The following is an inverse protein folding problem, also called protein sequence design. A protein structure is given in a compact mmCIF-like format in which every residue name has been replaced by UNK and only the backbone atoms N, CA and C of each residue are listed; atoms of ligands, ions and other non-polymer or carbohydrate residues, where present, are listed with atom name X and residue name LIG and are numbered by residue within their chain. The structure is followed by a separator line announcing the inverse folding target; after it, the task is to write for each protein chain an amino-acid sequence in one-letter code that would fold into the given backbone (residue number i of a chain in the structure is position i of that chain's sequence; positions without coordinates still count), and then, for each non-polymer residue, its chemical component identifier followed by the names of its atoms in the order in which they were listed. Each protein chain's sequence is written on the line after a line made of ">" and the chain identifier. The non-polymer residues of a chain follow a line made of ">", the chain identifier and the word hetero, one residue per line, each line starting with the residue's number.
data_IF_430453703153
#
_entry.id   IF_430453703153
#
_cell.length_a   1.000
_cell.length_b   1.000
_cell.length_c   1.000
_cell.angle_alpha   90.00
_cell.angle_beta   90.00
_cell.angle_gamma   90.00
#
_symmetry.space_group_name_H-M   'P 1'
#
loop_
_entity.id
_entity.type
_entity.pdbx_description
1 polymer ?
#
# COMPACT_ATOMS: atom_id res chain seq x y z
N UNK A 1 10.18 33.03 15.71
CA UNK A 1 9.96 32.34 16.44
C UNK A 1 9.05 31.36 15.94
N UNK A 2 10.01 30.10 15.76
CA UNK A 2 9.02 28.77 15.06
C UNK A 2 7.55 28.63 15.60
N UNK A 3 7.12 28.49 14.93
CA UNK A 3 5.33 28.68 14.89
C UNK A 3 5.13 26.73 14.97
N UNK A 4 4.88 26.06 16.45
CA UNK A 4 4.27 25.02 16.39
C UNK A 4 3.17 25.03 16.58
N UNK A 5 2.65 24.45 15.22
CA UNK A 5 0.97 24.12 14.87
C UNK A 5 1.00 22.51 15.32
N UNK A 6 -0.25 22.07 15.78
CA UNK A 6 -0.70 20.74 16.08
C UNK A 6 -1.40 20.33 14.80
N UNK A 7 -0.83 19.12 13.82
CA UNK A 7 -1.45 18.38 12.74
C UNK A 7 -2.78 17.40 13.33
N UNK A 8 -4.01 17.91 12.98
CA UNK A 8 -5.15 16.66 12.75
C UNK A 8 -5.28 16.09 11.37
N UNK A 9 -5.27 15.09 11.40
CA UNK A 9 -5.41 13.81 10.34
C UNK A 9 -6.57 13.51 9.57
N UNK A 10 -6.83 12.58 8.56
CA UNK A 10 -8.10 11.94 8.60
C UNK A 10 -7.74 10.24 8.95
N UNK A 11 -8.30 9.96 9.43
CA UNK A 11 -8.96 7.94 9.67
C UNK A 11 -9.17 7.75 8.59
N UNK A 12 -9.09 6.73 7.92
CA UNK A 12 -9.72 5.90 6.21
C UNK A 12 -10.09 4.57 7.35
N UNK A 13 -11.41 4.48 7.31
CA UNK A 13 -12.01 3.19 7.84
C UNK A 13 -12.26 1.76 6.78
N UNK A 14 -10.97 1.58 5.78
CA UNK A 14 -11.22 0.42 4.70
C UNK A 14 -11.23 -0.81 6.08
N UNK A 15 -12.57 -2.09 5.51
CA UNK A 15 -12.69 -2.97 5.88
C UNK A 15 -11.48 -4.14 6.48
N UNK A 16 -10.14 -3.73 6.01
CA UNK A 16 -9.28 -4.53 6.21
C UNK A 16 -8.47 -4.05 7.14
N UNK A 17 -8.61 -2.94 8.30
CA UNK A 17 -7.75 -2.14 9.36
C UNK A 17 -8.39 -2.99 10.49
N UNK A 18 -6.82 -2.79 11.09
CA UNK A 18 -7.25 -3.02 12.70
C UNK A 18 -8.06 -2.26 13.48
N UNK A 19 -8.61 -2.12 14.75
CA UNK A 19 -9.74 -1.51 15.03
C UNK A 19 -9.04 -1.21 16.59
N UNK A 20 -7.75 -1.29 16.88
CA UNK A 20 -6.97 -1.13 17.94
C UNK A 20 -5.65 -0.40 18.26
N UNK A 21 -4.73 0.10 17.60
CA UNK A 21 -3.56 0.73 17.23
C UNK A 21 -3.53 1.89 16.78
N UNK A 22 -4.28 2.19 15.76
CA UNK A 22 -4.27 3.71 15.28
C UNK A 22 -5.44 4.53 16.60
N UNK A 23 -6.62 4.17 16.85
CA UNK A 23 -7.58 4.75 17.91
C UNK A 23 -6.61 4.87 19.25
N UNK A 24 -5.46 3.52 19.43
CA UNK A 24 -4.57 3.97 21.00
C UNK A 24 -3.58 5.37 20.84
N UNK A 25 -3.05 5.35 19.30
CA UNK A 25 -2.06 6.06 18.39
C UNK A 25 -2.77 7.79 18.57
N UNK A 26 -4.12 7.47 18.32
CA UNK A 26 -5.04 9.04 18.73
C UNK A 26 -5.46 9.64 19.92
N UNK A 27 -5.28 8.58 21.37
CA UNK A 27 -6.16 8.55 22.63
C UNK A 27 -7.34 8.63 22.03
N UNK A 28 -8.30 7.84 21.11
CA UNK A 28 -9.46 7.78 20.89
C UNK A 28 -10.60 6.34 21.40
N UNK A 29 -11.41 6.46 21.72
CA UNK A 29 -12.45 5.16 21.94
C UNK A 29 -13.05 4.74 20.47
N UNK A 30 -12.56 3.69 20.83
CA UNK A 30 -13.11 2.78 19.21
C UNK A 30 -14.45 1.36 20.17
N UNK A 31 -15.14 1.65 20.91
CA UNK A 31 -16.12 0.78 21.84
C UNK A 31 -17.24 0.33 20.70
N UNK A 32 -17.39 0.66 19.47
CA UNK A 32 -17.70 0.38 18.46
C UNK A 32 -16.77 -0.75 17.31
N UNK A 33 -15.95 -1.01 17.44
CA UNK A 33 -14.80 -1.79 17.34
C UNK A 33 -14.95 -1.67 16.02
N UNK A 34 -14.72 -0.18 15.53
CA UNK A 34 -14.97 -0.16 13.45
C UNK A 34 -13.07 -0.12 13.46
N UNK A 35 -12.88 -0.74 11.81
CA UNK A 35 -11.57 -0.40 11.44
C UNK A 35 -11.44 0.74 11.27
N UNK A 36 -9.83 0.81 11.70
CA UNK A 36 -9.17 2.05 10.92
C UNK A 36 -8.02 1.26 10.69
N UNK A 37 -8.06 1.64 9.11
CA UNK A 37 -7.16 0.92 8.43
C UNK A 37 -5.95 1.88 8.21
N UNK A 38 -6.46 3.21 7.77
CA UNK A 38 -4.90 4.09 7.64
C UNK A 38 -5.49 5.47 8.33
N UNK A 39 -4.27 6.32 9.25
CA UNK A 39 -4.60 7.60 9.44
C UNK A 39 -3.50 8.64 8.57
N UNK A 40 -3.83 9.42 7.45
CA UNK A 40 -3.21 10.13 7.06
C UNK A 40 -3.15 11.64 7.20
N UNK A 41 -1.81 11.90 6.93
CA UNK A 41 -1.13 13.55 7.71
C UNK A 41 -0.37 14.16 6.53
N UNK A 42 -1.16 15.00 5.59
CA UNK A 42 -0.42 15.72 4.30
C UNK A 42 -1.67 16.44 3.40
N UNK A 43 -1.36 16.76 2.28
CA UNK A 43 -2.29 17.72 1.88
C UNK A 43 -3.11 16.45 0.64
N UNK A 44 -3.13 15.76 0.83
CA UNK A 44 -3.90 15.31 -0.11
C UNK A 44 -4.86 14.99 -0.24
N UNK A 45 -5.82 15.20 -1.60
CA UNK A 45 -6.96 15.30 -2.12
C UNK A 45 -8.40 14.87 -1.47
N UNK A 46 -8.23 13.96 -1.62
CA UNK A 46 -8.96 12.59 -0.47
C UNK A 46 -8.33 13.04 1.08
N UNK A 47 -7.94 13.29 1.97
CA UNK A 47 -7.47 13.91 3.20
C UNK A 47 -8.10 15.07 3.66
N UNK A 48 -8.77 15.21 4.56
CA UNK A 48 -9.22 17.03 5.11
C UNK A 48 -8.15 16.65 6.19
N UNK A 49 -7.29 17.32 6.18
CA UNK A 49 -6.19 17.62 7.09
C UNK A 49 -5.99 18.96 7.65
N UNK A 50 -5.93 19.14 9.28
CA UNK A 50 -5.92 20.55 9.28
C UNK A 50 -4.64 20.93 10.01
N UNK A 51 -4.37 22.29 10.45
CA UNK A 51 -3.10 22.76 11.67
C UNK A 51 -4.06 23.53 12.45
N UNK A 52 -3.85 23.31 14.04
CA UNK A 52 -3.98 24.35 14.77
C UNK A 52 -2.73 25.21 15.63
N UNK A 53 -3.01 26.08 15.39
CA UNK A 53 -1.64 27.15 15.32
C UNK A 53 -2.15 27.61 17.01
N UNK A 54 -0.84 28.02 17.64
CA UNK A 54 -0.78 28.52 19.55
C UNK A 54 -1.95 29.78 19.50
N UNK A 55 -2.18 30.24 18.70
CA UNK A 55 -3.35 31.65 18.58
C UNK A 55 -5.06 30.63 18.68
N UNK A 56 -4.63 29.57 18.28
CA UNK A 56 -5.97 28.28 18.68
C UNK A 56 -6.47 28.64 17.11
N UNK A 57 -6.86 29.22 16.21
CA UNK A 57 -6.92 29.20 14.64
C UNK A 57 -6.52 28.12 13.67
N UNK A 58 -7.96 27.55 13.29
CA UNK A 58 -7.52 26.50 12.76
C UNK A 58 -7.30 26.33 11.00
N UNK A 59 -6.80 25.70 10.10
CA UNK A 59 -6.88 26.13 8.66
C UNK A 59 -6.61 24.23 8.38
N UNK A 60 -7.24 24.57 7.04
CA UNK A 60 -6.99 23.21 6.18
C UNK A 60 -5.33 23.16 5.40
N UNK A 61 -5.30 22.37 5.93
CA UNK A 61 -3.43 21.86 6.11
C UNK A 61 -3.09 21.96 4.54
N UNK A 62 -3.98 21.99 3.34
CA UNK A 62 -4.22 21.75 2.08
C UNK A 62 -3.63 23.26 2.01
N UNK A 63 -4.67 24.35 2.23
CA UNK A 63 -4.23 25.60 2.38
C UNK A 63 -3.29 26.51 2.95
N UNK A 64 -2.93 26.15 3.55
CA UNK A 64 -2.00 26.67 4.88
C UNK A 64 -0.33 26.58 4.19
N UNK A 65 -0.33 25.54 3.42
CA UNK A 65 0.64 25.75 2.57
C UNK A 65 0.75 26.01 1.07
N UNK A 66 -0.64 25.82 0.43
CA UNK A 66 -0.46 26.21 -0.48
C UNK A 66 -0.86 28.22 -1.12
N UNK A 67 -0.56 28.66 0.23
CA UNK A 67 -0.13 30.02 0.11
C UNK A 67 1.32 30.32 -0.02
N UNK A 68 1.83 28.67 -0.51
CA UNK A 68 3.37 29.14 -1.05
C UNK A 68 4.21 30.05 0.15
N UNK A 69 4.26 29.91 1.06
CA UNK A 69 4.93 30.22 2.17
C UNK A 69 6.05 29.95 2.14
N UNK A 70 7.25 30.09 1.39
CA UNK A 70 8.41 29.98 1.29
C UNK A 70 8.91 29.49 3.34
N UNK A 71 8.52 30.56 4.46
CA UNK A 71 8.80 30.16 5.41
C UNK A 71 8.48 29.01 6.22
N UNK A 72 7.35 28.13 5.81
CA UNK A 72 6.65 26.56 6.04
C UNK A 72 7.28 25.75 5.30
N UNK A 73 7.25 25.74 3.55
CA UNK A 73 7.45 24.85 3.07
C UNK A 73 9.11 24.59 3.04
N UNK A 74 10.05 25.55 3.00
CA UNK A 74 11.23 26.38 2.66
C UNK A 74 11.54 26.22 0.92
N UNK A 75 12.26 27.40 0.66
CA UNK A 75 12.48 27.88 -0.83
C UNK A 75 12.30 26.62 -1.89
N UNK A 76 13.29 25.55 -1.28
CA UNK A 76 13.43 24.81 -2.24
C UNK A 76 11.90 23.77 -2.76
N UNK A 77 11.30 23.48 -1.74
CA UNK A 77 10.21 22.99 -1.92
C UNK A 77 8.78 23.65 -2.11
N UNK A 78 8.70 24.57 -1.82
CA UNK A 78 7.75 25.65 -2.49
C UNK A 78 7.76 25.77 -3.76
N UNK A 79 9.28 25.98 -4.16
CA UNK A 79 9.09 26.51 -5.71
C UNK A 79 9.29 24.87 -6.85
N UNK A 80 9.49 23.54 -6.30
CA UNK A 80 9.82 22.46 -6.54
C UNK A 80 8.86 21.83 -6.58
N UNK A 81 7.75 21.86 -5.88
CA UNK A 81 6.42 20.99 -5.66
C UNK A 81 5.22 22.15 -5.50
N UNK A 82 5.18 22.78 -5.07
CA UNK A 82 4.41 23.93 -4.81
C UNK A 82 3.65 23.85 -3.67
N UNK A 83 3.51 22.73 -2.97
CA UNK A 83 2.88 21.98 -1.45
C UNK A 83 3.52 21.28 -1.15
N UNK A 84 3.39 20.65 -0.06
CA UNK A 84 3.81 19.66 0.56
C UNK A 84 3.90 17.79 0.04
N UNK A 85 5.42 17.67 -0.41
CA UNK A 85 5.36 16.43 -1.69
C UNK A 85 5.10 15.30 -1.11
N UNK A 86 4.63 14.83 -0.21
CA UNK A 86 4.56 13.78 0.49
C UNK A 86 3.60 13.96 1.89
N UNK A 87 2.77 12.58 1.81
CA UNK A 87 1.63 11.75 2.35
C UNK A 87 2.20 11.19 3.82
N UNK A 88 2.07 11.44 4.53
CA UNK A 88 2.59 10.45 5.89
C UNK A 88 1.19 9.71 6.24
N UNK A 89 1.27 8.22 6.20
CA UNK A 89 0.21 7.59 6.97
C UNK A 89 0.78 6.60 8.08
N UNK A 90 -0.42 6.12 9.03
CA UNK A 90 0.05 5.46 10.08
C UNK A 90 -0.96 4.22 9.53
N UNK A 91 -0.44 2.72 8.87
CA UNK A 91 -1.60 1.79 8.93
C UNK A 91 -1.28 1.07 10.08
N UNK A 92 -2.63 0.39 10.36
CA UNK A 92 -3.01 -0.53 11.19
C UNK A 92 -3.84 -1.86 10.07
N UNK A 93 -2.89 -2.85 10.14
CA UNK A 93 -3.47 -4.15 8.77
C UNK A 93 -3.50 -5.05 9.28
N UNK A 94 -5.14 -5.17 9.56
CA UNK A 94 -5.77 -6.93 10.49
C UNK A 94 -5.70 -7.52 8.96
N UNK A 95 -5.73 -7.58 7.64
CA UNK A 95 -6.33 -7.99 6.94
C UNK A 95 -4.97 -8.21 5.82
N UNK A 96 -4.96 -8.93 4.79
CA UNK A 96 -3.60 -8.84 3.79
C UNK A 96 -4.19 -7.83 2.85
N UNK A 97 -3.14 -7.00 2.28
CA UNK A 97 -3.44 -5.87 1.60
C UNK A 97 -3.28 -7.08 0.16
N UNK A 98 -3.46 -6.10 -0.69
CA UNK A 98 -3.40 -6.53 -2.62
C UNK A 98 -1.59 -6.48 -2.85
N UNK A 99 -1.29 -7.26 -3.77
CA UNK A 99 0.24 -7.23 -4.25
C UNK A 99 0.22 -5.96 -4.86
N UNK A 100 1.05 -5.22 -5.08
CA UNK A 100 1.22 -3.72 -5.57
C UNK A 100 2.42 -3.89 -6.35
N UNK A 101 2.61 -3.06 -7.89
CA UNK A 101 3.53 -2.84 -8.40
C UNK A 101 3.00 -0.98 -8.33
N UNK A 102 4.29 -0.78 -8.14
CA UNK A 102 4.11 0.64 -8.91
C UNK A 102 5.13 0.83 -9.94
N UNK A 103 4.36 1.52 -11.05
CA UNK A 103 5.52 2.37 -12.27
C UNK A 103 6.69 3.31 -12.24
N UNK A 104 7.96 3.02 -13.12
CA UNK A 104 8.59 3.97 -13.04
C UNK A 104 7.92 5.38 -13.60
N UNK A 105 8.76 6.94 -13.46
CA UNK A 105 8.04 7.86 -13.43
C UNK A 105 7.98 8.06 -14.97
N UNK A 106 8.87 7.49 -15.65
CA UNK A 106 8.35 7.68 -17.42
C UNK A 106 7.29 6.79 -18.27
N UNK A 107 6.74 5.65 -17.18
CA UNK A 107 6.25 4.54 -17.47
C UNK A 107 4.64 5.80 -16.65
N UNK A 108 4.57 5.78 -15.65
CA UNK A 108 4.01 6.15 -14.76
C UNK A 108 2.86 7.80 -15.97
N UNK A 109 4.02 8.84 -16.47
CA UNK A 109 3.85 9.33 -17.51
C UNK A 109 2.69 9.03 -18.61
N UNK A 110 3.68 8.51 -19.47
CA UNK A 110 3.45 7.58 -20.55
C UNK A 110 1.64 6.96 -20.09
N UNK A 111 1.16 6.21 -19.23
CA UNK A 111 0.37 5.22 -19.37
C UNK A 111 -1.34 6.13 -18.52
N UNK A 112 -0.66 7.07 -17.73
CA UNK A 112 -1.60 8.05 -17.28
C UNK A 112 -2.38 9.29 -18.68
N UNK A 113 -1.29 9.16 -19.47
CA UNK A 113 -1.62 10.42 -20.73
C UNK A 113 -2.57 9.26 -21.70
N UNK A 114 -2.39 7.89 -22.00
CA UNK A 114 -2.89 6.42 -22.47
C UNK A 114 -4.22 6.52 -22.04
N UNK A 115 -4.27 6.57 -20.55
CA UNK A 115 -5.92 6.34 -20.06
C UNK A 115 -6.47 8.00 -20.55
N UNK A 116 -6.22 9.18 -20.19
CA UNK A 116 -6.75 10.65 -20.62
C UNK A 116 -6.95 10.26 -22.12
N UNK A 117 -6.31 10.10 -23.03
CA UNK A 117 -6.68 9.59 -24.44
C UNK A 117 -7.85 8.78 -25.05
N UNK A 118 -8.13 7.96 -24.10
CA UNK A 118 -9.37 6.70 -24.09
C UNK A 118 -10.30 7.26 -23.59
N UNK A 119 -10.22 8.68 -22.76
CA UNK A 119 -10.96 9.35 -21.76
C UNK A 119 -11.83 8.34 -20.99
N UNK A 120 -10.73 7.55 -19.90
CA UNK A 120 -11.46 6.73 -19.19
C UNK A 120 -11.53 7.67 -17.54
N UNK A 121 -12.46 8.45 -16.54
CA UNK A 121 -12.86 8.92 -16.10
C UNK A 121 -11.64 8.80 -14.75
N UNK A 122 -10.85 9.46 -13.80
CA UNK A 122 -9.75 9.23 -12.85
C UNK A 122 -10.51 8.47 -11.92
N UNK A 123 -12.04 8.48 -11.66
CA UNK A 123 -12.71 7.71 -10.77
C UNK A 123 -13.63 6.46 -11.09
N UNK A 124 -13.13 6.19 -12.49
CA UNK A 124 -13.52 4.51 -12.69
C UNK A 124 -12.81 3.61 -12.09
N UNK A 125 -13.40 2.70 -12.27
CA UNK A 125 -12.91 1.25 -11.18
C UNK A 125 -11.89 1.06 -12.11
N UNK A 126 -11.97 0.59 -13.15
CA UNK A 126 -10.56 -0.24 -13.72
C UNK A 126 -9.57 1.22 -14.63
N UNK A 127 -9.18 2.49 -13.99
CA UNK A 127 -8.33 3.23 -14.24
C UNK A 127 -6.84 2.67 -13.24
N UNK A 128 -6.15 2.37 -13.99
CA UNK A 128 -4.71 2.34 -13.35
C UNK A 128 -3.96 3.11 -12.57
N UNK A 129 -3.89 4.74 -13.85
CA UNK A 129 -3.36 5.65 -13.49
C UNK A 129 -3.74 6.83 -13.47
N UNK A 130 -3.57 7.25 -11.42
CA UNK A 130 -5.14 8.34 -11.67
C UNK A 130 -3.44 9.51 -11.42
N UNK A 131 -2.47 9.63 -11.86
CA UNK A 131 -1.30 10.59 -11.61
C UNK A 131 -0.65 10.28 -12.74
N UNK A 132 0.67 11.22 -13.06
CA UNK A 132 1.48 11.14 -13.68
C UNK A 132 2.79 10.72 -13.18
N UNK A 133 2.65 10.31 -11.30
CA UNK A 133 4.04 10.38 -10.71
C UNK A 133 4.27 9.13 -10.42
N UNK A 134 5.57 8.99 -9.93
CA UNK A 134 6.11 7.47 -9.40
C UNK A 134 5.84 7.91 -8.05
N UNK A 135 5.05 6.50 -7.69
CA UNK A 135 5.60 6.61 -5.73
C UNK A 135 6.13 5.99 -5.67
N UNK A 136 7.45 6.51 -4.90
CA UNK A 136 8.54 5.86 -3.69
C UNK A 136 7.81 5.50 -2.75
N UNK A 137 8.33 4.78 -1.58
CA UNK A 137 7.30 4.30 -0.91
C UNK A 137 8.32 3.90 0.34
N UNK A 138 8.21 4.35 1.74
CA UNK A 138 9.41 4.51 2.71
C UNK A 138 8.02 3.59 3.91
N UNK A 139 8.36 2.20 4.18
CA UNK A 139 8.08 2.03 5.73
C UNK A 139 8.60 1.88 6.84
N UNK A 140 8.45 1.98 7.97
CA UNK A 140 8.58 1.92 9.17
C UNK A 140 8.06 0.78 10.58
N UNK A 141 8.19 0.06 10.74
CA UNK A 141 7.50 -1.16 11.35
C UNK A 141 7.29 -0.16 12.89
N UNK A 142 6.31 -0.29 13.18
CA UNK A 142 5.81 0.44 14.51
C UNK A 142 5.81 -1.01 15.54
N UNK A 143 5.55 -2.40 15.21
CA UNK A 143 5.54 -3.36 15.58
C UNK A 143 6.20 -4.72 14.99
N UNK A 144 5.12 -5.70 15.17
CA UNK A 144 5.57 -6.59 13.97
C UNK A 144 4.94 -6.83 12.41
N UNK A 145 5.75 -6.70 11.65
CA UNK A 145 5.33 -6.27 10.76
C UNK A 145 5.80 -7.44 9.18
N UNK A 146 5.23 -7.87 8.62
CA UNK A 146 5.23 -8.77 7.41
C UNK A 146 5.18 -8.27 5.89
N UNK A 147 5.73 -8.36 5.20
CA UNK A 147 5.84 -7.84 4.24
C UNK A 147 6.32 -8.78 3.14
N UNK A 148 5.74 -8.89 2.00
CA UNK A 148 5.92 -9.12 0.52
C UNK A 148 6.84 -8.38 -0.16
N UNK A 149 8.64 -7.93 -0.68
CA UNK A 149 8.92 -7.25 -1.32
C UNK A 149 10.21 -7.47 -2.29
N UNK A 150 9.52 -7.59 -3.41
CA UNK A 150 10.43 -8.03 -4.71
C UNK A 150 10.01 -9.35 -4.94
N UNK A 151 11.03 -10.19 -5.32
CA UNK A 151 11.35 -11.73 -6.49
C UNK A 151 12.33 -11.92 -5.42
N UNK A 152 12.05 -13.28 -5.00
CA UNK A 152 13.35 -14.17 -4.31
C UNK A 152 14.47 -14.84 -5.25
N UNK A 153 15.33 -14.77 -4.60
CA UNK A 153 16.91 -14.76 -5.56
C UNK A 153 16.54 -16.37 -6.04
N UNK A 154 17.15 -16.80 -7.41
CA UNK A 154 16.74 -17.69 -8.29
C UNK A 154 16.92 -18.97 -7.57
N UNK A 155 18.45 -19.68 -6.78
CA UNK A 155 18.27 -20.62 -5.90
C UNK A 155 17.09 -20.63 -4.99
N UNK A 156 16.65 -19.57 -4.54
CA UNK A 156 15.76 -19.89 -2.99
C UNK A 156 14.25 -20.09 -4.19
N UNK A 157 14.59 -19.76 -5.11
CA UNK A 157 12.84 -19.52 -6.02
C UNK A 157 12.73 -20.93 -6.18
N UNK A 158 13.95 -21.78 -7.03
CA UNK A 158 13.94 -22.60 -7.23
C UNK A 158 13.63 -24.02 -5.97
N UNK A 159 14.34 -23.63 -5.32
CA UNK A 159 13.95 -24.81 -3.35
C UNK A 159 12.69 -24.42 -3.38
N UNK A 160 11.73 -23.07 -3.26
CA UNK A 160 10.56 -22.78 -2.90
C UNK A 160 9.50 -23.60 -3.92
N UNK A 161 9.57 -23.36 -4.94
CA UNK A 161 8.79 -24.46 -5.85
C UNK A 161 8.95 -26.18 -6.15
N UNK A 162 10.30 -26.65 -5.32
CA UNK A 162 10.68 -28.02 -5.68
C UNK A 162 10.20 -28.23 -4.16
N UNK A 163 10.11 -27.76 -3.34
CA UNK A 163 9.91 -27.98 -1.67
C UNK A 163 7.90 -28.04 -1.67
N UNK A 164 7.55 -26.74 -2.63
CA UNK A 164 5.76 -27.45 -2.61
C UNK A 164 5.13 -28.16 -3.75
N UNK A 165 5.03 -29.42 -3.90
CA UNK A 165 4.38 -30.12 -4.83
C UNK A 165 3.47 -29.52 -6.09
N UNK A 166 2.73 -29.06 -5.44
CA UNK A 166 1.60 -28.30 -6.14
C UNK A 166 2.20 -26.57 -6.89
N UNK A 167 3.66 -26.68 -6.52
CA UNK A 167 3.77 -25.39 -7.69
C UNK A 167 5.40 -26.26 -8.31
N UNK A 168 5.20 -26.88 -8.39
CA UNK A 168 6.53 -27.60 -9.22
C UNK A 168 5.95 -27.54 -11.12
N UNK A 169 4.93 -27.15 -10.78
CA UNK A 169 4.53 -27.08 -13.21
C UNK A 169 5.35 -25.66 -13.34
N UNK A 170 5.49 -25.16 -12.31
CA UNK A 170 6.22 -23.94 -12.43
C UNK A 170 7.44 -23.85 -12.73
N UNK A 171 8.33 -24.71 -12.27
CA UNK A 171 9.99 -24.69 -12.58
C UNK A 171 10.41 -24.47 -14.30
N UNK A 172 9.86 -25.53 -14.77
CA UNK A 172 9.93 -25.76 -16.23
C UNK A 172 9.70 -24.12 -16.81
N UNK A 173 8.54 -23.53 -16.30
CA UNK A 173 8.00 -22.12 -16.59
C UNK A 173 9.40 -20.74 -16.41
N UNK A 174 9.41 -20.90 -14.74
CA UNK A 174 10.74 -20.24 -14.65
C UNK A 174 12.27 -20.57 -15.42
N UNK A 175 12.80 -21.73 -15.59
CA UNK A 175 13.81 -21.96 -16.43
C UNK A 175 13.52 -21.83 -18.07
N UNK A 176 12.69 -21.61 -18.21
CA UNK A 176 12.46 -21.19 -19.67
C UNK A 176 12.84 -19.91 -20.35
N UNK A 177 11.89 -18.92 -19.11
CA UNK A 177 10.99 -17.79 -19.79
C UNK A 177 11.26 -16.71 -18.09
N UNK A 178 12.32 -17.19 -17.42
CA UNK A 178 12.72 -16.81 -15.83
C UNK A 178 11.27 -16.01 -15.45
N UNK A 179 11.52 -15.07 -14.44
CA UNK A 179 10.79 -14.38 -13.49
C UNK A 179 9.45 -13.20 -14.17
N UNK A 180 9.49 -12.93 -15.31
CA UNK A 180 8.47 -12.38 -15.94
C UNK A 180 7.42 -13.43 -16.80
N UNK A 181 7.95 -14.70 -17.59
CA UNK A 181 7.51 -15.24 -17.97
C UNK A 181 6.59 -16.28 -16.60
N UNK A 182 7.26 -16.80 -15.53
CA UNK A 182 6.81 -17.38 -14.38
C UNK A 182 5.54 -16.64 -13.81
N UNK A 183 5.91 -14.93 -13.50
CA UNK A 183 4.61 -14.08 -12.59
C UNK A 183 4.06 -13.87 -13.83
N UNK A 184 3.68 -13.94 -15.59
CA UNK A 184 2.88 -14.14 -15.97
C UNK A 184 1.78 -15.14 -16.36
N UNK A 185 2.85 -16.99 -15.87
CA UNK A 185 1.61 -17.68 -16.09
C UNK A 185 1.30 -17.79 -14.68
N UNK A 186 1.48 -17.44 -13.71
CA UNK A 186 0.51 -17.72 -12.30
C UNK A 186 -0.68 -16.52 -12.49
N UNK A 187 -0.12 -15.37 -13.02
CA UNK A 187 -1.29 -14.32 -13.07
C UNK A 187 -2.78 -14.19 -14.23
N UNK A 188 -2.17 -15.41 -15.05
CA UNK A 188 -3.44 -15.75 -16.04
C UNK A 188 -3.61 -16.83 -15.94
N UNK A 189 -3.07 -17.76 -15.38
CA UNK A 189 -4.06 -18.94 -14.77
C UNK A 189 -5.50 -18.83 -14.95
N UNK A 190 -6.40 -19.98 -15.59
CA UNK A 190 -7.82 -19.56 -14.94
C UNK A 190 -7.66 -20.25 -13.73
N UNK A 191 -8.82 -19.28 -12.96
CA UNK A 191 -9.13 -20.07 -11.92
C UNK A 191 -9.31 -21.20 -11.41
N UNK A 192 -9.95 -21.92 -12.34
CA UNK A 192 -10.51 -23.75 -11.98
C UNK A 192 -9.38 -24.13 -12.26
N UNK A 193 -8.58 -23.99 -12.85
CA UNK A 193 -6.92 -24.19 -12.99
C UNK A 193 -6.45 -23.85 -11.15
N UNK A 194 -6.46 -22.74 -10.91
CA UNK A 194 -5.62 -22.38 -9.92
C UNK A 194 -6.07 -23.23 -8.68
N UNK A 195 -7.61 -23.46 -8.71
CA UNK A 195 -8.36 -24.20 -7.54
C UNK A 195 -8.23 -25.27 -6.83
N UNK A 196 -7.40 -25.70 -8.75
CA UNK A 196 -7.41 -27.66 -8.79
C UNK A 196 -6.16 -27.54 -8.54
N UNK A 197 -5.14 -27.13 -8.49
CA UNK A 197 -3.65 -26.91 -8.17
C UNK A 197 -3.83 -26.79 -6.74
N UNK A 198 -4.02 -25.90 -6.26
CA UNK A 198 -3.99 -25.50 -4.76
C UNK A 198 -4.73 -26.06 -4.04
N UNK A 199 -5.90 -26.79 -4.10
CA UNK A 199 -6.19 -27.41 -3.59
C UNK A 199 -5.35 -28.65 -1.89
N UNK A 200 -4.67 -29.41 -3.40
CA UNK A 200 -4.17 -30.17 -1.88
C UNK A 200 -3.20 -29.61 -0.66
N UNK A 201 -2.67 -28.30 -0.99
CA UNK A 201 -1.98 -27.79 -0.62
C UNK A 201 -3.19 -26.97 0.57
N UNK A 202 -3.98 -26.12 0.35
CA UNK A 202 -4.90 -25.56 0.87
C UNK A 202 -5.46 -26.50 1.76
N UNK A 203 -5.84 -27.99 1.62
CA UNK A 203 -6.15 -29.03 2.98
C UNK A 203 -5.20 -29.52 3.62
N UNK A 204 -3.85 -29.34 3.07
CA UNK A 204 -2.87 -29.79 4.21
C UNK A 204 -2.88 -28.48 5.59
N UNK A 205 -2.61 -26.85 4.12
CA UNK A 205 -2.58 -25.69 5.46
C UNK A 205 -3.53 -25.47 6.87
N UNK A 206 -4.42 -25.17 5.59
CA UNK A 206 -6.13 -24.81 6.55
C UNK A 206 -6.51 -25.21 8.01
N UNK A 207 -6.49 -26.42 8.22
CA UNK A 207 -6.50 -26.75 9.51
C UNK A 207 -5.07 -26.50 10.63
N UNK A 208 -4.52 -26.19 10.03
CA UNK A 208 -3.24 -25.71 11.06
C UNK A 208 -3.77 -24.02 11.07
N UNK A 209 -3.85 -23.41 10.06
CA UNK A 209 -3.90 -21.82 10.16
C UNK A 209 -5.55 -21.47 10.80
N UNK A 210 -6.15 -22.19 10.88
CA UNK A 210 -7.52 -22.14 11.92
C UNK A 210 -7.32 -22.13 13.46
N UNK A 211 -6.31 -23.14 13.87
CA UNK A 211 -6.35 -23.51 15.08
C UNK A 211 -4.72 -22.63 15.17
N UNK A 212 -4.33 -21.89 14.84
CA UNK A 212 -3.41 -20.98 14.78
C UNK A 212 -2.15 -21.83 15.29
N UNK A 213 -1.47 -22.61 14.18
CA UNK A 213 -0.45 -23.40 14.24
C UNK A 213 0.54 -22.68 13.61
N UNK A 214 0.10 -22.40 12.66
CA UNK A 214 0.90 -21.84 11.61
C UNK A 214 1.77 -20.88 12.42
N UNK A 215 3.40 -20.47 12.04
CA UNK A 215 4.54 -19.17 12.37
C UNK A 215 3.76 -18.99 11.57
N UNK A 216 3.62 -17.41 11.50
CA UNK A 216 3.24 -16.12 10.64
C UNK A 216 4.95 -16.23 10.19
N UNK A 217 6.11 -16.84 10.57
CA UNK A 217 7.60 -16.72 9.64
C UNK A 217 7.41 -17.83 8.48
N UNK A 218 6.60 -18.73 8.35
CA UNK A 218 6.36 -19.60 7.39
C UNK A 218 5.88 -19.09 6.69
N UNK A 219 6.49 -19.80 5.16
CA UNK A 219 5.67 -19.13 3.80
C UNK A 219 4.19 -20.36 3.31
N UNK A 220 3.76 -20.99 4.67
CA UNK A 220 2.58 -21.98 4.29
C UNK A 220 1.67 -21.34 5.43
#
# INVERSE_FOLDING_TARGET
>A
MDVIGQLTGTVKHYDWGGAGFIPSLLNINNDANKPFAEYWLGVHPQADCEVTLPDGSVHPLRDFFSTASPTALGEYVARRFGNMPYLLKALDVRDMLSIQVHPSKDDAVRDFEMENTRDVPVTAPHRNYKDDNHKPELMVAMGDFWLLHGFKPEKELKETIKSVPELGFLLPVFESSGYSGLYKKVMELPQEEVNTRLAPLLNRIIPFYNDGKLDRSSAD
#
